data_IF_285167352227
#
_entry.id   IF_285167352227
#
_cell.length_a   1.000
_cell.length_b   1.000
_cell.length_c   1.000
_cell.angle_alpha   90.00
_cell.angle_beta   90.00
_cell.angle_gamma   90.00
#
_symmetry.space_group_name_H-M   'P 1'
#
loop_
_entity.id
_entity.type
_entity.pdbx_description
1 polymer ?
#
# COMPACT_ATOMS: atom_id res chain seq x y z
N UNK A 1 -50.15 -14.38 -47.79
CA UNK A 1 -50.48 -15.27 -47.93
C UNK A 1 -49.75 -16.20 -48.27
N UNK A 2 -49.01 -17.09 -47.61
CA UNK A 2 -48.03 -18.28 -47.59
C UNK A 2 -46.78 -18.23 -48.78
N UNK A 3 -45.78 -19.21 -48.91
CA UNK A 3 -45.38 -20.84 -47.76
C UNK A 3 -44.54 -20.59 -48.47
N UNK A 4 -43.25 -20.99 -47.94
CA UNK A 4 -42.08 -22.04 -48.40
C UNK A 4 -40.53 -21.49 -48.97
N UNK A 5 -39.38 -21.59 -48.02
CA UNK A 5 -39.14 -22.82 -47.65
C UNK A 5 -37.95 -23.06 -48.27
N UNK A 6 -36.64 -22.93 -48.17
CA UNK A 6 -35.45 -23.70 -48.80
C UNK A 6 -33.94 -23.03 -48.53
N UNK A 7 -33.57 -22.95 -47.59
CA UNK A 7 -31.94 -22.61 -47.66
C UNK A 7 -32.03 -22.65 -46.14
N UNK A 8 -30.25 -23.73 -46.06
CA UNK A 8 -30.04 -23.58 -44.81
C UNK A 8 -30.24 -25.10 -44.08
N UNK A 9 -29.01 -26.56 -44.15
CA UNK A 9 -28.75 -26.91 -43.24
C UNK A 9 -27.23 -27.03 -43.38
N UNK A 10 -26.63 -26.40 -42.85
CA UNK A 10 -25.00 -26.26 -43.34
C UNK A 10 -24.30 -26.29 -42.00
N UNK A 11 -24.91 -25.63 -40.43
CA UNK A 11 -24.56 -25.36 -39.12
C UNK A 11 -24.76 -26.45 -38.38
N UNK A 12 -25.52 -26.84 -38.51
CA UNK A 12 -26.14 -28.01 -37.47
C UNK A 12 -25.25 -29.57 -37.93
N UNK A 13 -24.77 -29.71 -39.01
CA UNK A 13 -23.36 -30.53 -38.89
C UNK A 13 -22.15 -30.59 -38.15
N UNK A 14 -21.95 -29.00 -37.67
CA UNK A 14 -20.60 -28.61 -37.60
C UNK A 14 -20.74 -29.07 -35.86
N UNK A 15 -22.06 -29.04 -35.33
CA UNK A 15 -21.98 -28.87 -33.56
C UNK A 15 -21.89 -30.22 -33.11
N UNK A 16 -22.68 -31.20 -33.74
CA UNK A 16 -22.19 -32.64 -33.76
C UNK A 16 -20.74 -33.42 -33.61
N UNK A 17 -20.07 -32.86 -34.14
CA UNK A 17 -19.00 -33.47 -34.70
C UNK A 17 -17.49 -33.05 -33.21
N UNK A 18 -17.77 -31.52 -32.49
CA UNK A 18 -17.00 -31.11 -31.55
C UNK A 18 -17.54 -31.81 -30.08
N UNK A 19 -18.49 -32.91 -29.57
CA UNK A 19 -19.40 -33.85 -28.48
C UNK A 19 -18.79 -35.05 -28.42
N UNK A 20 -17.80 -35.49 -29.35
CA UNK A 20 -17.67 -36.95 -29.44
C UNK A 20 -15.98 -37.22 -29.18
N UNK A 21 -15.18 -35.98 -28.68
CA UNK A 21 -13.83 -36.21 -28.46
C UNK A 21 -13.97 -36.90 -26.96
N UNK A 22 -14.95 -36.95 -25.74
CA UNK A 22 -14.66 -37.80 -24.61
C UNK A 22 -15.05 -39.40 -25.36
N UNK A 23 -14.55 -39.83 -25.24
CA UNK A 23 -13.62 -41.71 -24.53
C UNK A 23 -13.11 -42.31 -25.05
N UNK A 24 -12.31 -42.67 -23.87
CA UNK A 24 -11.04 -43.82 -23.59
C UNK A 24 -10.14 -43.98 -25.27
N UNK A 25 -9.29 -43.72 -24.42
CA UNK A 25 -7.58 -45.03 -24.81
C UNK A 25 -6.85 -45.02 -23.35
N UNK A 26 -7.22 -46.77 -23.27
CA UNK A 26 -5.75 -47.44 -22.21
C UNK A 26 -6.17 -47.42 -20.80
N UNK A 27 -6.84 -48.03 -20.27
CA UNK A 27 -6.94 -48.55 -19.05
C UNK A 27 -5.87 -49.61 -19.15
N UNK A 28 -4.54 -49.88 -18.50
CA UNK A 28 -3.88 -50.59 -18.08
C UNK A 28 -2.58 -50.60 -17.51
N UNK A 29 -2.02 -50.06 -15.79
CA UNK A 29 -1.14 -51.27 -15.30
C UNK A 29 -0.96 -50.52 -14.13
N UNK A 30 -0.77 -51.86 -13.07
CA UNK A 30 -0.57 -52.12 -11.79
C UNK A 30 0.84 -51.27 -11.39
N UNK A 31 0.42 -50.40 -9.97
CA UNK A 31 1.53 -50.20 -9.48
C UNK A 31 1.23 -49.21 -8.22
N UNK A 32 0.94 -50.01 -7.01
CA UNK A 32 0.67 -49.25 -5.91
C UNK A 32 2.05 -48.26 -5.56
N UNK A 33 1.86 -46.83 -5.37
CA UNK A 33 2.56 -46.05 -4.58
C UNK A 33 1.92 -45.43 -3.88
N UNK A 34 1.97 -44.69 -2.51
CA UNK A 34 1.37 -44.50 -1.78
C UNK A 34 1.70 -43.19 -2.59
N UNK A 35 0.03 -42.47 -1.60
CA UNK A 35 -0.28 -41.23 -2.21
C UNK A 35 0.23 -40.44 -0.60
N UNK A 36 1.74 -40.07 -0.98
CA UNK A 36 1.62 -38.77 0.24
C UNK A 36 0.64 -37.98 -0.10
N UNK A 37 -0.15 -36.70 0.68
CA UNK A 37 -0.40 -35.69 0.16
C UNK A 37 0.19 -34.70 0.17
N UNK A 38 -0.12 -34.66 -0.97
CA UNK A 38 0.35 -33.31 -1.82
C UNK A 38 0.50 -32.26 -0.86
N UNK A 39 1.93 -31.84 -1.13
CA UNK A 39 2.30 -30.37 -0.24
C UNK A 39 1.07 -29.72 -0.36
N UNK A 40 0.63 -29.05 0.73
CA UNK A 40 -0.56 -28.47 1.25
C UNK A 40 -0.22 -27.25 0.38
N UNK A 41 -1.27 -26.90 -1.06
CA UNK A 41 -0.53 -25.48 -1.12
C UNK A 41 0.45 -24.52 -0.46
N UNK A 42 1.34 -24.43 -0.97
CA UNK A 42 2.14 -22.97 -0.55
C UNK A 42 0.69 -22.41 -0.39
N UNK A 43 0.67 -21.06 0.19
CA UNK A 43 -0.04 -20.16 0.14
C UNK A 43 0.35 -19.20 -0.89
N UNK A 44 -0.75 -19.24 -1.61
CA UNK A 44 -0.46 -18.38 -3.07
C UNK A 44 -0.05 -17.54 -2.59
N UNK A 45 1.07 -16.42 -2.90
CA UNK A 45 1.38 -15.52 -2.39
C UNK A 45 0.52 -14.29 -2.48
N UNK A 46 -0.28 -13.97 -1.21
CA UNK A 46 -1.44 -13.70 -1.65
C UNK A 46 -1.27 -12.18 -2.34
N UNK A 47 -1.43 -11.76 -2.89
CA UNK A 47 -1.36 -10.68 -4.38
C UNK A 47 -2.33 -9.52 -3.54
N UNK A 48 -3.01 -9.79 -2.50
CA UNK A 48 -3.60 -8.49 -1.79
C UNK A 48 -2.51 -7.60 -0.99
N UNK A 49 -2.21 -6.55 -1.04
CA UNK A 49 -1.42 -5.99 -0.37
C UNK A 49 -1.56 -6.13 1.34
N UNK A 50 -0.33 -5.98 1.99
CA UNK A 50 -0.24 -6.02 3.42
C UNK A 50 0.48 -4.67 3.86
N UNK A 51 -0.29 -4.24 5.20
CA UNK A 51 0.83 -3.32 5.45
C UNK A 51 1.91 -4.37 6.63
N UNK A 52 2.96 -3.52 6.45
CA UNK A 52 3.84 -3.65 7.67
C UNK A 52 3.84 -2.59 8.24
N UNK A 53 4.18 -1.51 7.99
CA UNK A 53 3.83 -0.75 8.97
C UNK A 53 2.59 0.69 9.01
N UNK A 54 1.89 0.70 9.69
CA UNK A 54 0.86 1.64 9.24
C UNK A 54 0.82 2.96 9.82
N UNK A 55 0.59 3.86 9.35
CA UNK A 55 0.45 5.26 10.09
C UNK A 55 0.22 5.57 11.24
N UNK A 56 1.21 6.40 11.83
CA UNK A 56 0.57 7.17 13.69
C UNK A 56 0.39 8.46 13.40
N UNK A 57 -0.20 8.46 14.53
CA UNK A 57 -0.50 9.83 15.00
C UNK A 57 0.86 10.93 15.40
N UNK A 58 0.70 12.33 14.85
CA UNK A 58 1.78 12.90 14.54
C UNK A 58 1.57 14.10 15.27
N UNK A 59 2.44 14.84 15.88
CA UNK A 59 2.45 16.59 16.18
C UNK A 59 3.82 17.10 15.28
N UNK A 60 3.29 18.38 14.95
CA UNK A 60 4.28 19.43 14.52
C UNK A 60 4.69 20.31 15.28
N UNK A 61 5.77 20.64 15.71
CA UNK A 61 6.20 21.02 16.79
C UNK A 61 7.15 22.00 16.28
N UNK A 62 6.60 23.16 16.46
CA UNK A 62 7.58 24.59 15.99
C UNK A 62 7.35 24.38 14.72
N UNK A 63 8.66 24.83 13.60
CA UNK A 63 8.44 24.48 12.65
C UNK A 63 9.19 23.16 11.91
N UNK A 64 8.82 22.14 12.62
CA UNK A 64 9.63 20.54 11.89
C UNK A 64 8.15 20.37 11.79
N UNK A 65 8.26 19.78 10.55
CA UNK A 65 7.11 18.78 10.09
C UNK A 65 6.86 17.44 10.81
N UNK A 66 5.46 16.99 11.07
CA UNK A 66 5.53 15.95 11.22
C UNK A 66 5.27 15.06 10.13
N UNK A 67 6.20 14.16 10.14
CA UNK A 67 6.68 13.20 9.18
C UNK A 67 5.33 11.88 9.67
N UNK A 68 4.44 11.31 8.24
CA UNK A 68 4.15 9.63 8.54
C UNK A 68 4.83 8.95 7.40
N UNK A 69 5.06 8.17 8.10
CA UNK A 69 5.47 6.47 7.27
C UNK A 69 4.17 5.45 7.17
N UNK A 70 4.76 4.98 6.29
CA UNK A 70 3.55 3.86 5.34
C UNK A 70 4.64 2.66 4.98
N UNK A 71 4.57 1.36 5.10
CA UNK A 71 5.12 0.21 4.45
C UNK A 71 4.19 -0.78 3.79
N UNK A 72 4.07 -1.62 2.84
CA UNK A 72 3.16 -1.86 2.38
C UNK A 72 4.35 -3.26 1.56
N UNK A 73 3.79 -4.75 1.95
CA UNK A 73 4.28 -5.44 0.29
C UNK A 73 3.31 -6.21 -0.15
N UNK A 74 3.70 -7.05 -1.35
CA UNK A 74 2.82 -7.38 -2.16
C UNK A 74 1.82 -6.20 -2.85
N UNK A 75 2.46 -4.93 -2.95
CA UNK A 75 1.80 -3.44 -3.14
C UNK A 75 2.52 -2.92 -4.58
N UNK A 76 2.17 -2.84 -5.64
CA UNK A 76 2.64 -2.32 -6.94
C UNK A 76 2.85 -0.46 -6.39
N UNK A 77 1.64 0.04 -5.66
CA UNK A 77 1.76 1.40 -5.30
C UNK A 77 1.37 1.75 -3.90
N UNK A 78 1.91 2.52 -2.98
CA UNK A 78 0.94 3.61 -2.00
C UNK A 78 1.68 4.74 -1.35
N UNK A 79 0.23 4.86 -1.31
CA UNK A 79 0.06 7.01 -0.90
C UNK A 79 -0.81 7.08 -0.14
N UNK A 80 -0.82 8.40 0.24
CA UNK A 80 -0.97 9.42 1.41
C UNK A 80 -2.36 9.60 0.74
N UNK A 81 -3.62 9.60 0.71
CA UNK A 81 -5.17 10.30 1.25
C UNK A 81 -4.97 11.30 2.29
N UNK A 82 -4.72 12.55 2.31
CA UNK A 82 -5.33 13.64 4.02
C UNK A 82 -6.20 14.42 3.25
N UNK A 83 -7.10 14.28 4.18
CA UNK A 83 -8.57 14.74 4.31
C UNK A 83 -9.03 14.71 2.43
N UNK A 84 -9.45 13.33 2.09
CA UNK A 84 -9.97 13.34 0.88
C UNK A 84 -9.05 13.71 -0.46
N UNK A 85 -7.22 14.18 -0.43
CA UNK A 85 -6.60 14.66 -1.46
C UNK A 85 -5.68 13.79 -1.26
N UNK A 86 -5.28 13.29 -2.72
CA UNK A 86 -3.98 12.58 -2.75
C UNK A 86 -2.59 13.33 -2.58
N UNK A 87 -2.03 12.63 -1.80
CA UNK A 87 -0.37 13.47 -0.94
C UNK A 87 0.44 13.60 -2.37
N UNK A 88 0.22 13.58 -3.89
CA UNK A 88 1.13 13.21 -5.08
C UNK A 88 2.20 14.48 -4.94
N UNK A 89 2.39 15.38 -4.38
CA UNK A 89 3.43 16.19 -4.19
C UNK A 89 4.24 16.65 -3.10
N UNK A 90 3.47 15.67 -2.55
CA UNK A 90 4.80 15.47 -0.78
C UNK A 90 4.87 13.82 -0.35
N UNK A 91 5.08 13.34 -1.49
CA UNK A 91 5.68 12.24 -1.29
C UNK A 91 7.11 11.86 -1.27
N UNK A 92 7.80 12.89 -0.22
CA UNK A 92 9.34 12.67 -0.03
C UNK A 92 10.23 12.28 -0.11
N UNK A 93 9.71 10.55 -0.18
CA UNK A 93 10.28 9.41 -0.69
C UNK A 93 9.67 8.39 -0.82
N UNK A 94 9.18 8.19 -2.12
CA UNK A 94 8.68 6.59 -2.34
C UNK A 94 10.08 5.64 -2.68
N UNK A 95 10.31 4.40 -1.82
CA UNK A 95 11.42 3.63 -1.94
C UNK A 95 10.82 2.57 -2.39
N UNK A 96 10.98 1.81 -3.32
CA UNK A 96 11.09 0.72 -3.57
C UNK A 96 11.91 -0.90 -3.48
N UNK A 97 11.75 -1.64 -3.00
CA UNK A 97 12.77 -2.56 -2.29
C UNK A 97 12.94 -3.94 -2.59
N UNK A 98 13.06 -4.96 -2.59
CA UNK A 98 13.40 -6.39 -2.42
C UNK A 98 13.96 -6.24 -0.60
N UNK A 99 12.98 -6.87 -0.23
CA UNK A 99 13.70 -7.43 1.50
C UNK A 99 14.39 -8.83 1.22
N UNK A 100 15.62 -8.55 1.64
CA UNK A 100 17.12 -9.42 1.24
C UNK A 100 16.48 -11.15 2.04
N UNK A 101 15.74 -10.62 3.20
CA UNK A 101 15.34 -11.87 4.17
C UNK A 101 14.29 -12.95 3.89
N UNK A 102 12.87 -11.86 2.94
CA UNK A 102 12.06 -12.63 2.58
C UNK A 102 11.99 -12.80 0.96
N UNK A 103 12.69 -12.39 0.06
CA UNK A 103 12.51 -11.98 -1.16
C UNK A 103 11.64 -11.66 -2.06
N UNK A 104 10.73 -10.58 -0.79
CA UNK A 104 10.08 -9.75 -1.19
C UNK A 104 9.40 -8.60 -1.29
N UNK A 105 9.10 -7.98 -2.42
CA UNK A 105 9.35 -6.31 -3.16
C UNK A 105 8.24 -5.66 -1.67
N UNK A 106 9.14 -5.32 -1.32
CA UNK A 106 8.27 -3.78 -0.31
C UNK A 106 8.27 -2.56 -0.73
N UNK A 107 7.24 -1.49 -0.84
CA UNK A 107 7.32 -0.30 -0.83
C UNK A 107 6.75 0.59 0.61
N UNK A 108 7.40 1.65 0.61
CA UNK A 108 8.09 2.39 1.62
C UNK A 108 7.31 3.88 1.10
N UNK A 109 6.80 4.62 1.75
CA UNK A 109 6.60 5.79 1.61
C UNK A 109 5.94 6.80 2.65
N UNK A 110 6.78 7.79 2.79
CA UNK A 110 6.49 8.49 4.15
C UNK A 110 5.91 10.32 3.23
N UNK A 111 5.21 11.34 4.04
CA UNK A 111 5.01 12.10 3.92
C UNK A 111 5.19 13.63 4.74
N UNK A 112 5.59 14.66 4.88
CA UNK A 112 5.61 15.97 5.57
C UNK A 112 4.64 16.56 5.23
N UNK A 113 4.08 16.63 6.30
CA UNK A 113 3.02 17.68 6.86
C UNK A 113 3.18 18.65 7.96
N UNK A 114 3.40 19.81 7.09
CA UNK A 114 3.71 21.27 7.84
C UNK A 114 2.33 22.08 8.38
N UNK A 115 3.21 23.17 9.39
CA UNK A 115 1.58 23.51 10.08
C UNK A 115 0.54 23.90 9.19
N UNK A 116 1.46 24.77 8.19
CA UNK A 116 0.49 25.50 7.36
C UNK A 116 -0.64 24.80 6.63
N UNK A 117 -0.55 23.21 6.85
CA UNK A 117 -1.48 22.42 6.16
C UNK A 117 -2.54 21.92 7.00
N UNK A 118 -2.30 21.83 8.70
CA UNK A 118 -3.39 21.56 9.15
C UNK A 118 -3.57 23.12 9.78
N UNK A 119 -3.07 24.31 9.80
CA UNK A 119 -3.55 25.87 9.99
C UNK A 119 -4.78 25.84 8.39
N UNK A 120 -4.87 25.38 7.39
CA UNK A 120 -5.73 25.07 6.34
C UNK A 120 -6.90 24.66 6.21
N UNK A 121 -7.13 23.85 7.44
CA UNK A 121 -8.55 23.20 7.49
C UNK A 121 -9.40 24.39 8.12
N UNK A 122 -10.44 23.96 7.93
CA UNK A 122 -11.73 24.68 8.07
C UNK A 122 -11.88 24.68 9.84
N UNK A 123 -12.39 26.18 10.57
CA UNK A 123 -12.20 25.86 12.29
C UNK A 123 -12.83 24.96 12.39
N UNK A 124 -12.67 23.76 12.75
CA UNK A 124 -13.70 22.96 13.43
C UNK A 124 -12.98 21.20 13.18
N UNK A 125 -12.14 21.31 11.79
CA UNK A 125 -12.38 20.04 11.19
C UNK A 125 -10.47 19.28 11.92
N UNK A 126 -10.55 17.61 11.60
CA UNK A 126 -9.04 17.80 12.07
C UNK A 126 -8.88 16.93 11.02
N UNK A 127 -7.15 17.41 11.02
CA UNK A 127 -5.90 17.19 9.71
C UNK A 127 -5.71 15.83 10.12
N UNK A 128 -6.49 14.40 8.82
CA UNK A 128 -5.96 13.38 8.92
C UNK A 128 -5.57 12.59 7.99
N UNK A 129 -5.08 11.96 7.82
CA UNK A 129 -4.02 10.83 6.49
C UNK A 129 -4.89 9.63 6.72
N UNK A 130 -5.13 8.86 5.51
CA UNK A 130 -5.13 7.24 5.53
C UNK A 130 -4.04 6.90 4.52
N UNK A 131 -3.59 5.94 4.69
CA UNK A 131 -2.15 5.24 3.73
C UNK A 131 -3.13 4.04 2.98
N UNK A 132 -3.11 4.05 1.73
CA UNK A 132 -3.32 3.03 0.61
C UNK A 132 -2.36 2.69 -0.27
N UNK A 133 -2.73 1.02 0.08
CA UNK A 133 -1.95 0.02 -0.73
C UNK A 133 -2.56 -0.71 -1.95
N UNK A 134 -2.26 -0.75 -3.07
CA UNK A 134 -2.78 -0.88 -4.31
C UNK A 134 -1.83 -2.10 -5.06
N UNK A 135 -2.75 -3.21 -5.73
CA UNK A 135 -2.35 -4.27 -6.58
C UNK A 135 -2.94 -4.48 -7.25
N UNK A 136 -2.95 -5.37 -8.24
CA UNK A 136 -3.96 -5.79 -9.35
C UNK A 136 -4.99 -6.31 -8.84
N UNK A 137 -5.18 -7.31 -7.45
CA UNK A 137 -6.08 -7.75 -6.59
C UNK A 137 -6.94 -7.07 -5.93
N UNK A 138 -6.59 -5.85 -6.07
CA UNK A 138 -7.03 -4.94 -4.91
C UNK A 138 -6.52 -4.13 -4.24
N UNK A 139 -7.48 -3.08 -3.55
CA UNK A 139 -6.75 -1.71 -2.62
C UNK A 139 -7.31 -2.17 -0.98
N UNK A 140 -6.05 -1.86 -0.08
CA UNK A 140 -6.38 -2.14 1.17
C UNK A 140 -6.13 -0.38 1.96
N UNK A 141 -6.76 -0.18 2.85
CA UNK A 141 -6.93 1.04 3.41
C UNK A 141 -6.52 0.65 4.92
N UNK A 142 -5.48 1.42 5.15
CA UNK A 142 -5.01 1.84 6.77
C UNK A 142 -5.49 2.39 7.66
N UNK A 143 -5.25 1.93 9.09
CA UNK A 143 -5.51 3.33 10.05
C UNK A 143 -5.79 4.86 9.54
N UNK A 144 -6.66 5.34 10.27
CA UNK A 144 -6.48 6.77 10.15
C UNK A 144 -5.64 7.49 10.89
N UNK A 145 -4.49 8.14 10.35
CA UNK A 145 -3.44 8.77 11.25
C UNK A 145 -4.17 10.50 11.40
N UNK A 146 -3.77 11.07 12.68
CA UNK A 146 -4.63 12.34 13.03
C UNK A 146 -3.16 12.75 13.50
N UNK A 147 -3.32 13.89 12.90
CA UNK A 147 -1.97 15.25 12.66
C UNK A 147 -2.47 16.60 13.66
N UNK A 148 -1.35 16.85 14.52
CA UNK A 148 -2.14 17.62 15.96
C UNK A 148 -0.67 18.84 15.78
N UNK A 149 -1.29 19.85 16.18
CA UNK A 149 -0.31 21.34 16.41
C UNK A 149 0.20 21.40 17.71
N UNK A 150 1.87 21.10 17.79
CA UNK A 150 1.97 21.08 19.59
C UNK A 150 2.98 22.42 19.62
N UNK A 151 2.83 23.07 20.51
CA UNK A 151 3.76 23.98 20.49
C UNK A 151 4.72 23.92 21.42
N UNK A 152 6.05 24.40 20.99
CA UNK A 152 7.36 23.86 21.56
C UNK A 152 7.68 24.81 22.87
N UNK A 153 7.80 23.84 23.88
CA UNK A 153 8.01 24.69 24.95
C UNK A 153 9.40 25.03 24.72
N UNK A 154 9.61 26.23 25.37
CA UNK A 154 11.36 27.05 24.93
C UNK A 154 11.86 26.45 26.57
N UNK A 155 12.01 25.62 26.69
CA UNK A 155 13.31 25.64 27.77
C UNK A 155 13.84 26.51 28.26
N UNK A 156 13.53 27.08 29.43
CA UNK A 156 14.03 28.35 29.97
C UNK A 156 15.49 27.65 29.89
N UNK A 157 15.82 26.88 29.88
CA UNK A 157 17.66 26.28 30.79
C UNK A 157 18.68 26.17 29.69
N UNK A 158 18.31 26.94 28.20
CA UNK A 158 19.83 27.41 27.42
C UNK A 158 19.97 28.51 28.06
N UNK A 159 20.22 29.06 28.92
CA UNK A 159 21.08 30.09 30.20
C UNK A 159 22.65 29.79 30.26
N UNK A 160 23.36 28.81 28.74
CA UNK A 160 24.50 28.92 28.93
C UNK A 160 25.36 30.06 28.57
N UNK A 161 25.93 30.46 29.34
CA UNK A 161 26.61 31.58 29.47
C UNK A 161 27.87 31.03 28.83
N UNK A 162 28.58 31.02 27.98
CA UNK A 162 29.72 30.50 27.50
C UNK A 162 30.71 31.77 27.21
N UNK A 163 31.16 32.58 28.23
CA UNK A 163 31.86 33.53 28.17
C UNK A 163 33.38 33.79 28.67
N UNK A 164 33.89 33.09 28.34
CA UNK A 164 35.38 32.53 29.01
C UNK A 164 36.07 34.18 29.05
N UNK A 165 36.18 34.38 29.64
CA UNK A 165 37.08 35.43 30.12
C UNK A 165 38.21 36.61 29.27
N UNK A 166 38.40 37.57 29.50
CA UNK A 166 39.61 38.22 29.66
C UNK A 166 39.13 39.50 28.85
N UNK A 167 40.53 41.10 29.52
CA UNK A 167 40.31 41.43 31.02
C UNK A 167 39.90 42.64 31.30
N UNK A 168 39.56 43.52 32.11
CA UNK A 168 39.87 44.25 33.06
C UNK A 168 40.82 45.55 32.23
N UNK A 169 40.26 46.24 31.44
CA UNK A 169 41.10 47.68 31.20
C UNK A 169 39.80 48.85 30.51
N UNK A 170 40.27 49.74 31.29
CA UNK A 170 39.69 51.30 31.19
C UNK A 170 38.75 51.95 31.78
N UNK A 171 39.37 53.09 32.71
CA UNK A 171 39.11 54.30 32.85
C UNK A 171 37.74 54.42 34.09
#
# INVERSE_FOLDING_TARGET
>A
MHLGSNFFPSLFKLFLFLMSHSVAFHLSRVGGFLLDPLPTEDPEPSSTPVFLEEPQDASVVGKKPATLSCKARHALQVYFECNGRLAEHRQHSMQQYVNPMSGVRQVEVSVDVTRGDVEKILAGDIFSCYCFAWSSTGRIKSRKAIVSLSLEKIDEKCGIRIGMGYPLYLL
#
